data_IF_368830626170
#
_entry.id   IF_368830626170
#
_cell.length_a   1.000
_cell.length_b   1.000
_cell.length_c   1.000
_cell.angle_alpha   90.00
_cell.angle_beta   90.00
_cell.angle_gamma   90.00
#
_symmetry.space_group_name_H-M   'P 1'
#
loop_
_entity.id
_entity.type
_entity.pdbx_description
1 polymer ?
#
# COMPACT_ATOMS: atom_id res chain seq x y z
N UNK A 1 2.40 -17.22 4.70
CA UNK A 1 1.06 -17.48 5.55
C UNK A 1 0.44 -16.08 5.55
N UNK A 2 -0.89 -16.06 5.08
CA UNK A 2 -1.74 -14.71 4.95
C UNK A 2 -2.87 -15.09 5.02
N UNK A 3 -3.35 -15.87 5.75
CA UNK A 3 -4.52 -16.81 5.95
C UNK A 3 -5.32 -15.79 7.09
N UNK A 4 -4.58 -14.60 7.82
CA UNK A 4 -5.08 -13.79 9.14
C UNK A 4 -5.18 -12.31 8.50
N UNK A 5 -4.69 -11.97 7.48
CA UNK A 5 -4.91 -10.47 6.43
C UNK A 5 -6.05 -10.19 6.19
N UNK A 6 -7.26 -10.72 6.03
CA UNK A 6 -8.70 -9.97 5.75
C UNK A 6 -9.51 -10.41 7.05
N UNK A 7 -9.58 -10.48 8.20
CA UNK A 7 -10.15 -10.28 9.23
C UNK A 7 -11.48 -9.53 9.36
N UNK A 8 -10.93 -8.67 9.07
CA UNK A 8 -11.91 -6.76 9.23
C UNK A 8 -11.84 -6.30 8.19
N UNK A 9 -13.06 -6.16 7.64
CA UNK A 9 -12.55 -4.34 6.81
C UNK A 9 -13.45 -3.11 7.56
N UNK A 10 -13.61 -3.28 8.50
CA UNK A 10 -14.29 -1.63 8.89
C UNK A 10 -13.28 -1.22 10.18
N UNK A 11 -11.89 -1.93 10.28
CA UNK A 11 -11.04 -1.33 11.22
C UNK A 11 -9.64 -1.60 10.42
N UNK A 12 -9.26 -0.58 11.04
CA UNK A 12 -7.94 -0.64 10.09
C UNK A 12 -6.52 -0.68 11.39
N UNK A 13 -5.93 -1.84 11.00
CA UNK A 13 -5.06 -1.52 12.66
C UNK A 13 -3.70 -0.92 12.45
N UNK A 14 -3.78 0.23 12.59
CA UNK A 14 -2.92 1.13 12.57
C UNK A 14 -1.40 0.63 12.92
N UNK A 15 -1.21 -0.47 13.98
CA UNK A 15 -0.18 -0.79 14.59
C UNK A 15 1.21 -1.60 13.83
N UNK A 16 -0.02 -2.11 12.67
CA UNK A 16 1.21 -2.56 11.60
C UNK A 16 2.13 -1.95 10.77
N UNK A 17 1.39 -0.47 10.73
CA UNK A 17 2.49 0.33 10.02
C UNK A 17 3.24 0.80 10.85
N UNK A 18 3.54 0.34 12.56
CA UNK A 18 4.60 0.79 13.26
C UNK A 18 6.43 0.91 12.79
N UNK A 19 6.54 0.47 11.95
CA UNK A 19 7.61 0.31 11.14
C UNK A 19 8.15 1.62 10.28
N UNK A 20 6.87 1.72 9.58
CA UNK A 20 7.01 3.02 8.36
C UNK A 20 7.21 3.98 9.34
N UNK A 21 6.16 3.93 10.50
CA UNK A 21 6.44 5.21 11.10
C UNK A 21 7.40 5.58 11.92
N UNK A 22 8.52 4.79 12.21
CA UNK A 22 9.33 4.65 13.01
C UNK A 22 10.93 5.08 12.00
N UNK A 23 11.08 4.02 11.21
CA UNK A 23 11.96 3.83 10.18
C UNK A 23 12.12 5.32 9.26
N UNK A 24 10.24 5.92 9.13
CA UNK A 24 10.24 6.66 7.85
C UNK A 24 11.40 6.61 6.78
N UNK A 25 11.17 5.02 6.32
CA UNK A 25 12.10 4.82 4.82
C UNK A 25 10.92 4.43 4.12
N UNK A 26 10.79 4.40 2.48
CA UNK A 26 10.07 3.57 1.45
C UNK A 26 11.15 3.32 0.28
N UNK A 27 11.50 2.04 -0.45
CA UNK A 27 11.73 1.86 -1.48
C UNK A 27 10.87 2.74 -2.78
N UNK A 28 12.03 3.93 -3.44
CA UNK A 28 11.44 4.66 -4.54
C UNK A 28 9.93 3.65 -5.21
N UNK A 29 10.79 2.86 -6.10
CA UNK A 29 9.61 1.58 -6.99
C UNK A 29 8.44 1.83 -6.16
N UNK A 30 8.66 1.45 -4.83
CA UNK A 30 7.20 1.04 -3.78
C UNK A 30 6.28 2.40 -3.57
N UNK A 31 6.85 3.76 -3.51
CA UNK A 31 6.05 4.41 -3.04
C UNK A 31 5.46 5.23 -4.68
N UNK A 32 6.07 5.08 -5.78
CA UNK A 32 6.07 5.29 -7.08
C UNK A 32 4.08 4.23 -7.61
N UNK A 33 4.58 3.11 -7.29
CA UNK A 33 3.60 2.56 -7.45
C UNK A 33 2.00 2.69 -6.33
N UNK A 34 2.37 2.89 -5.40
CA UNK A 34 1.47 3.06 -4.32
C UNK A 34 0.87 4.22 -4.44
N UNK A 35 1.40 5.35 -5.06
CA UNK A 35 0.63 6.60 -5.73
C UNK A 35 -0.05 6.55 -7.10
N UNK A 36 0.48 5.40 -7.41
CA UNK A 36 -0.65 5.09 -9.03
C UNK A 36 -1.80 4.62 -8.68
N UNK A 37 -1.59 3.69 -7.65
CA UNK A 37 -2.54 3.46 -6.84
C UNK A 37 -3.67 3.89 -6.48
N UNK A 38 -3.67 4.88 -5.80
CA UNK A 38 -4.27 5.66 -5.60
C UNK A 38 -5.03 6.81 -6.57
N UNK A 39 -4.52 6.52 -7.68
CA UNK A 39 -5.54 7.44 -8.42
C UNK A 39 -6.71 6.74 -9.03
N UNK A 40 -7.74 7.04 -9.88
CA UNK A 40 -9.11 7.41 -10.09
C UNK A 40 -8.86 6.12 -11.25
N UNK A 41 -7.45 6.44 -12.36
CA UNK A 41 -7.52 4.98 -13.31
C UNK A 41 -7.24 3.64 -13.05
N UNK A 42 -6.43 3.92 -12.38
CA UNK A 42 -5.70 2.94 -11.45
C UNK A 42 -6.25 2.57 -9.81
N UNK A 43 -6.96 2.86 -9.42
CA UNK A 43 -8.07 2.27 -8.32
C UNK A 43 -7.28 1.13 -7.57
N UNK A 44 -6.61 0.73 -6.43
CA UNK A 44 -6.24 -0.69 -6.06
C UNK A 44 -7.26 -1.56 -5.86
N UNK A 45 -8.57 -1.11 -5.30
CA UNK A 45 -9.92 -2.06 -5.73
C UNK A 45 -9.85 -2.12 -6.85
N UNK A 46 -9.95 -1.44 -7.81
CA UNK A 46 -10.89 -2.03 -9.00
C UNK A 46 -9.82 -3.01 -9.47
N UNK A 47 -8.55 -2.50 -9.53
CA UNK A 47 -7.26 -3.52 -9.86
C UNK A 47 -7.13 -4.93 -9.49
N UNK A 48 -7.87 -4.73 -8.34
CA UNK A 48 -7.77 -5.96 -7.11
C UNK A 48 -9.07 -7.07 -7.48
N UNK A 49 -10.16 -5.71 -7.92
CA UNK A 49 -11.02 -7.05 -8.46
C UNK A 49 -11.32 -7.55 -9.57
N UNK A 50 -10.50 -6.97 -10.69
CA UNK A 50 -10.41 -7.48 -11.45
C UNK A 50 -9.55 -8.79 -11.93
N UNK A 51 -8.44 -8.72 -11.10
CA UNK A 51 -7.26 -9.75 -10.41
C UNK A 51 -8.28 -10.95 -10.00
N UNK A 52 -8.81 -10.66 -9.70
CA UNK A 52 -9.32 -12.14 -8.46
C UNK A 52 -10.84 -12.65 -9.59
N UNK A 53 -10.95 -11.85 -10.59
CA UNK A 53 -12.37 -12.26 -11.23
C UNK A 53 -12.33 -13.87 -11.71
N UNK A 54 -11.10 -13.76 -11.90
CA UNK A 54 -11.21 -15.00 -13.04
C UNK A 54 -10.50 -16.33 -12.03
N UNK A 55 -10.66 -16.16 -10.45
CA UNK A 55 -10.55 -17.10 -9.47
C UNK A 55 -11.65 -17.91 -9.59
N UNK A 56 -11.71 -19.32 -9.71
CA UNK A 56 -12.97 -20.49 -9.29
C UNK A 56 -13.47 -19.92 -8.15
N UNK A 57 -13.11 -19.12 -6.73
CA UNK A 57 -13.52 -18.91 -5.98
C UNK A 57 -14.09 -17.68 -5.79
N UNK A 58 -14.13 -17.00 -7.21
CA UNK A 58 -14.84 -15.42 -6.73
C UNK A 58 -16.08 -15.78 -6.54
N UNK A 59 -16.33 -14.53 -6.11
CA UNK A 59 -15.70 -13.58 -5.44
C UNK A 59 -15.00 -13.86 -4.29
N UNK A 60 -13.62 -13.65 -4.16
CA UNK A 60 -12.34 -14.23 -3.12
C UNK A 60 -12.37 -13.03 -1.72
N UNK A 61 -12.74 -11.77 -2.79
CA UNK A 61 -12.97 -10.79 -1.48
C UNK A 61 -14.27 -9.93 -1.96
N UNK A 62 -14.71 -9.73 -0.64
CA UNK A 62 -16.18 -8.83 -0.27
C UNK A 62 -15.53 -7.72 -0.82
N UNK A 63 -16.90 -6.82 -1.02
CA UNK A 63 -16.54 -5.23 -1.43
C UNK A 63 -16.54 -4.32 -0.33
N UNK A 64 -16.69 -4.62 1.04
CA UNK A 64 -16.19 -3.59 2.14
C UNK A 64 -14.77 -3.65 2.31
N UNK A 65 -14.37 -5.09 1.88
CA UNK A 65 -12.78 -5.21 1.97
C UNK A 65 -12.01 -4.74 0.95
N UNK A 66 -12.35 -4.46 -0.40
CA UNK A 66 -11.53 -3.75 -1.51
C UNK A 66 -11.95 -2.28 -1.54
N UNK A 67 -13.41 -1.98 -0.43
CA UNK A 67 -12.73 -0.44 -0.44
C UNK A 67 -12.42 -0.43 0.88
N UNK A 68 -11.96 -0.90 1.99
CA UNK A 68 -10.76 -0.89 2.95
C UNK A 68 -9.13 -0.98 2.12
N UNK A 69 -9.24 -1.23 1.06
CA UNK A 69 -7.70 -1.55 0.17
C UNK A 69 -7.35 0.28 0.12
N UNK A 70 -8.60 0.60 -0.32
CA UNK A 70 -7.99 1.96 -1.02
C UNK A 70 -8.19 3.21 0.04
N UNK A 71 -9.26 2.99 1.17
CA UNK A 71 -8.66 3.80 2.16
C UNK A 71 -7.38 3.07 3.47
N UNK A 72 -7.20 2.28 3.08
CA UNK A 72 -5.61 1.74 3.90
C UNK A 72 -4.80 2.67 3.06
N UNK A 73 -4.56 2.41 2.09
CA UNK A 73 -3.38 2.96 0.84
C UNK A 73 -3.93 4.63 0.94
N UNK A 74 -4.55 5.32 1.22
CA UNK A 74 -4.61 6.61 1.21
C UNK A 74 -3.88 7.09 2.73
N UNK A 75 -4.08 6.32 4.51
CA UNK A 75 -3.36 6.05 5.35
C UNK A 75 -2.18 5.85 5.07
N UNK A 76 -1.74 5.28 4.66
CA UNK A 76 -0.07 4.89 4.45
C UNK A 76 0.70 6.09 3.62
N UNK A 77 0.11 6.31 2.46
CA UNK A 77 0.85 7.68 1.57
C UNK A 77 0.13 8.90 2.94
N UNK A 78 -0.35 8.79 3.66
CA UNK A 78 -0.13 10.27 4.90
C UNK A 78 1.13 9.71 5.47
N UNK A 79 1.05 8.87 6.39
CA UNK A 79 2.03 8.66 7.02
C UNK A 79 3.22 8.76 6.37
N UNK A 80 4.10 8.15 5.00
CA UNK A 80 4.85 8.72 4.13
C UNK A 80 4.99 10.22 4.10
N UNK A 81 4.26 10.90 3.92
CA UNK A 81 4.22 12.48 3.97
C UNK A 81 4.49 13.47 5.19
N UNK A 82 3.92 12.30 6.30
CA UNK A 82 3.91 12.85 7.83
C UNK A 82 5.32 12.67 7.88
N UNK A 83 6.10 11.45 7.51
CA UNK A 83 7.35 11.24 7.45
C UNK A 83 8.46 12.36 6.64
N UNK A 84 8.00 13.11 5.21
CA UNK A 84 8.78 13.92 4.70
C UNK A 84 8.48 15.42 5.15
N UNK A 85 7.82 15.52 6.10
CA UNK A 85 7.53 16.69 7.17
C UNK A 85 7.88 16.87 7.96
N UNK A 86 8.59 15.61 8.83
CA UNK A 86 8.57 15.43 10.47
C UNK A 86 10.27 15.73 10.52
N UNK A 87 11.31 16.35 9.53
CA UNK A 87 12.53 16.96 9.41
C UNK A 87 13.72 16.36 9.87
N UNK A 88 13.58 15.16 10.74
CA UNK A 88 15.05 14.48 11.42
C UNK A 88 15.10 13.20 10.62
N UNK A 89 14.26 12.59 9.52
CA UNK A 89 14.87 11.98 8.85
C UNK A 89 15.69 12.31 7.60
N UNK A 90 16.95 11.46 7.47
CA UNK A 90 17.95 11.62 6.29
C UNK A 90 17.39 11.57 5.11
N UNK A 91 16.42 10.48 4.69
CA UNK A 91 16.23 10.06 3.50
C UNK A 91 14.70 9.60 3.79
N UNK A 92 13.61 9.77 3.46
CA UNK A 92 12.43 9.08 3.29
C UNK A 92 12.62 7.66 2.11
N UNK A 93 12.44 8.69 1.00
CA UNK A 93 12.49 7.61 -0.18
C UNK A 93 13.53 7.48 -0.54
N UNK A 94 14.08 5.82 -0.29
CA UNK A 94 15.41 5.49 -0.96
C UNK A 94 15.32 5.42 -2.76
N UNK A 95 16.58 5.64 -3.20
CA UNK A 95 16.16 5.23 -4.73
C UNK A 95 16.72 4.05 -4.87
N UNK A 96 15.76 2.55 -4.78
CA UNK A 96 16.36 1.54 -5.77
C UNK A 96 15.97 1.39 -6.83
N UNK A 97 15.91 2.45 -8.13
CA UNK A 97 15.63 2.29 -9.43
C UNK A 97 17.19 2.25 -9.80
N UNK A 98 18.23 2.86 -9.46
CA UNK A 98 18.90 2.99 -10.50
C UNK A 98 19.70 1.79 -10.09
N UNK A 99 19.36 0.89 -9.56
CA UNK A 99 20.89 -0.91 -9.17
C UNK A 99 20.53 -1.53 -10.42
N UNK A 100 19.19 -1.56 -11.24
CA UNK A 100 19.32 -2.63 -12.34
C UNK A 100 19.52 -2.11 -13.65
N UNK A 101 20.90 -2.23 -13.46
CA UNK A 101 21.74 -1.54 -15.38
C UNK A 101 22.96 -2.95 -15.14
N UNK A 102 22.63 -3.98 -14.94
CA UNK A 102 23.61 -5.17 -15.04
C UNK A 102 22.83 -6.29 -14.85
N UNK A 103 22.20 -6.56 -15.76
CA UNK A 103 21.40 -7.69 -17.06
C UNK A 103 21.38 -7.48 -18.03
#
# INVERSE_FOLDING_TARGET
DNGRGFGRHSHDEMSILTPLRQCCIIKKSTFLRLQLLATEPFRLSDVMRESLASDPLSPVLSEPHLEALDRRLKKILAMVENCKKAGGHKEVIVDDLKGNQYF
#
